data_IF_081777763532
#
_entry.id   IF_081777763532
#
_cell.length_a   1.000
_cell.length_b   1.000
_cell.length_c   1.000
_cell.angle_alpha   90.00
_cell.angle_beta   90.00
_cell.angle_gamma   90.00
#
_symmetry.space_group_name_H-M   'P 1'
#
loop_
_entity.id
_entity.type
_entity.pdbx_description
1 polymer ?
#
# COMPACT_ATOMS: atom_id res chain seq x y z
N UNK A 1 42.16 -42.49 4.49
CA UNK A 1 43.24 -43.13 3.55
C UNK A 1 42.15 -43.01 1.91
N UNK A 2 42.22 -41.92 1.27
CA UNK A 2 42.06 -42.00 -0.46
C UNK A 2 40.54 -42.01 -0.41
N UNK A 3 39.62 -41.49 -0.92
CA UNK A 3 39.30 -40.43 -2.31
C UNK A 3 38.14 -41.58 -3.46
N UNK A 4 36.99 -41.09 -3.84
CA UNK A 4 37.19 -40.38 -4.78
C UNK A 4 36.38 -41.61 -5.90
N UNK A 5 35.07 -41.54 -7.06
CA UNK A 5 34.43 -40.24 -7.63
C UNK A 5 33.44 -40.72 -8.11
N UNK A 6 32.71 -40.32 -8.80
CA UNK A 6 31.92 -40.13 -9.63
C UNK A 6 31.44 -40.85 -10.69
N UNK A 7 30.10 -41.28 -11.05
CA UNK A 7 29.27 -40.67 -12.05
C UNK A 7 28.01 -40.79 -11.90
N UNK A 8 26.63 -40.32 -12.33
CA UNK A 8 26.10 -39.76 -13.48
C UNK A 8 24.49 -40.68 -13.80
N UNK A 9 23.69 -40.09 -13.99
CA UNK A 9 22.27 -40.55 -14.62
C UNK A 9 21.12 -40.85 -14.47
N UNK A 10 20.24 -39.96 -14.23
CA UNK A 10 19.28 -39.93 -15.10
C UNK A 10 18.05 -38.75 -14.75
N UNK A 11 17.98 -37.82 -16.21
CA UNK A 11 17.00 -37.01 -16.15
C UNK A 11 15.31 -37.53 -16.33
N UNK A 12 14.35 -37.18 -16.39
CA UNK A 12 13.36 -37.36 -16.53
C UNK A 12 12.42 -35.97 -16.42
N UNK A 13 12.56 -35.03 -17.34
CA UNK A 13 11.25 -34.69 -17.78
C UNK A 13 10.07 -34.54 -18.18
N UNK A 14 9.06 -34.41 -16.98
CA UNK A 14 7.61 -34.80 -17.64
C UNK A 14 7.32 -33.48 -18.32
N UNK A 15 7.02 -32.97 -19.10
CA UNK A 15 6.83 -31.21 -20.36
C UNK A 15 5.25 -32.47 -19.74
N UNK A 16 4.35 -31.63 -19.59
CA UNK A 16 2.70 -31.60 -20.16
C UNK A 16 2.03 -30.87 -20.54
N UNK A 17 2.34 -30.80 -21.71
CA UNK A 17 1.84 -30.04 -22.94
C UNK A 17 0.34 -30.91 -23.25
N UNK A 18 -0.46 -29.60 -22.61
CA UNK A 18 -2.25 -29.32 -22.97
C UNK A 18 -2.43 -28.30 -23.94
N UNK A 19 -2.40 -29.19 -25.39
CA UNK A 19 -2.97 -28.27 -26.72
C UNK A 19 -4.20 -28.59 -26.73
N UNK A 20 -5.57 -27.63 -26.56
CA UNK A 20 -6.86 -27.45 -26.17
C UNK A 20 -7.76 -26.66 -26.74
N UNK A 21 -7.48 -27.16 -28.27
CA UNK A 21 -9.23 -26.60 -29.15
C UNK A 21 -9.75 -24.73 -28.98
N UNK A 22 -9.55 -24.55 -29.90
CA UNK A 22 -9.80 -23.49 -30.44
C UNK A 22 -11.73 -23.79 -30.31
N UNK A 23 -12.38 -23.00 -30.04
CA UNK A 23 -13.78 -23.08 -30.62
C UNK A 23 -14.48 -21.83 -30.13
N UNK A 24 -15.14 -20.87 -31.35
CA UNK A 24 -15.75 -19.91 -31.04
C UNK A 24 -17.13 -19.24 -30.83
N UNK A 25 -16.97 -19.04 -28.88
CA UNK A 25 -17.97 -19.13 -28.41
C UNK A 25 -18.02 -18.09 -27.57
N UNK A 26 -19.55 -17.14 -27.89
CA UNK A 26 -19.46 -16.03 -27.74
C UNK A 26 -18.96 -15.07 -26.11
N UNK A 27 -18.62 -14.02 -26.76
CA UNK A 27 -18.09 -12.83 -25.37
C UNK A 27 -19.06 -12.62 -24.59
N UNK A 28 -19.29 -13.76 -23.35
CA UNK A 28 -19.55 -13.37 -22.35
C UNK A 28 -19.01 -11.87 -21.74
N UNK A 29 -19.87 -10.73 -21.72
CA UNK A 29 -19.01 -9.17 -21.35
C UNK A 29 -19.42 -9.57 -19.80
N UNK A 30 -17.56 -9.39 -19.34
CA UNK A 30 -17.49 -9.13 -17.79
C UNK A 30 -18.66 -8.37 -17.12
N UNK A 31 -19.05 -9.90 -15.96
CA UNK A 31 -19.88 -8.50 -15.03
C UNK A 31 -19.75 -6.84 -14.71
N UNK A 32 -20.17 -6.28 -15.40
CA UNK A 32 -20.12 -4.63 -14.44
C UNK A 32 -20.32 -4.97 -12.96
N UNK A 33 -19.08 -4.77 -12.02
CA UNK A 33 -19.72 -4.72 -10.84
C UNK A 33 -20.49 -4.01 -10.51
N UNK A 34 -21.69 -3.99 -9.74
CA UNK A 34 -22.62 -2.61 -9.87
C UNK A 34 -22.14 -2.28 -8.42
N UNK A 35 -21.66 -1.44 -9.33
CA UNK A 35 -21.91 -0.13 -7.80
C UNK A 35 -23.02 -0.40 -7.15
N UNK A 36 -23.22 -0.42 -5.47
CA UNK A 36 -24.05 -0.71 -4.30
C UNK A 36 -25.08 0.63 -4.92
N UNK A 37 -26.21 0.20 -4.56
CA UNK A 37 -27.33 1.06 -4.32
C UNK A 37 -26.48 2.54 -3.28
N UNK A 38 -25.80 2.24 -2.52
CA UNK A 38 -25.55 2.66 -1.54
C UNK A 38 -24.54 3.77 -1.82
N UNK A 39 -23.58 3.46 -2.86
CA UNK A 39 -22.25 3.98 -3.09
C UNK A 39 -22.81 5.38 -4.04
N UNK A 40 -24.19 5.10 -5.05
CA UNK A 40 -24.99 6.21 -6.03
C UNK A 40 -25.18 7.09 -5.15
N UNK A 41 -26.17 7.31 -4.42
CA UNK A 41 -26.48 7.78 -3.44
C UNK A 41 -25.26 9.20 -2.87
N UNK A 42 -24.41 8.10 -1.99
CA UNK A 42 -23.12 9.27 -1.44
C UNK A 42 -22.43 9.90 -2.34
N UNK A 43 -22.48 9.28 -3.80
CA UNK A 43 -21.73 9.88 -4.86
C UNK A 43 -22.31 11.11 -5.09
N UNK A 44 -24.05 10.66 -5.63
CA UNK A 44 -24.67 12.11 -5.73
C UNK A 44 -24.49 13.01 -4.77
N UNK A 45 -24.57 12.59 -3.46
CA UNK A 45 -24.89 13.85 -2.24
C UNK A 45 -23.28 14.38 -2.63
N UNK A 46 -21.77 14.11 -2.60
CA UNK A 46 -20.84 14.85 -2.76
C UNK A 46 -20.53 15.52 -3.94
N UNK A 47 -21.46 14.71 -4.95
CA UNK A 47 -21.57 16.15 -6.55
C UNK A 47 -22.16 17.17 -5.97
N UNK A 48 -23.31 17.15 -5.32
CA UNK A 48 -23.99 17.86 -4.78
C UNK A 48 -23.05 19.19 -3.96
N UNK A 49 -22.35 18.63 -3.22
CA UNK A 49 -21.41 19.20 -1.97
C UNK A 49 -20.93 19.96 -3.30
N UNK A 50 -20.17 19.81 -3.86
CA UNK A 50 -18.90 20.19 -5.10
C UNK A 50 -19.40 21.13 -5.54
N UNK A 51 -20.43 20.84 -6.39
CA UNK A 51 -21.66 21.87 -7.40
C UNK A 51 -21.65 23.17 -6.49
N UNK A 52 -22.23 22.83 -4.88
CA UNK A 52 -22.32 24.29 -4.01
C UNK A 52 -21.41 24.68 -3.70
N UNK A 53 -20.03 24.45 -4.11
CA UNK A 53 -19.06 25.04 -3.25
C UNK A 53 -18.66 26.14 -4.54
N UNK A 54 -18.29 27.72 -4.19
CA UNK A 54 -18.05 28.84 -5.10
C UNK A 54 -16.48 28.39 -5.27
N UNK A 55 -15.71 28.04 -4.51
CA UNK A 55 -13.81 27.72 -4.96
C UNK A 55 -13.91 26.59 -5.50
N UNK A 56 -15.19 25.92 -6.13
CA UNK A 56 -15.07 24.50 -7.54
C UNK A 56 -14.16 24.99 -8.09
N UNK A 57 -13.40 24.34 -8.63
CA UNK A 57 -12.48 24.10 -10.24
C UNK A 57 -12.88 22.66 -10.37
N UNK A 58 -12.67 22.90 -12.02
CA UNK A 58 -13.44 21.65 -12.89
C UNK A 58 -12.48 21.65 -14.07
N UNK A 59 -12.17 20.79 -14.42
CA UNK A 59 -12.13 20.32 -15.98
C UNK A 59 -12.79 18.78 -16.72
N UNK A 60 -12.86 18.95 -17.96
CA UNK A 60 -13.66 18.36 -18.46
C UNK A 60 -12.81 17.03 -18.79
N UNK A 61 -13.06 15.64 -18.54
CA UNK A 61 -12.41 14.70 -18.69
C UNK A 61 -12.85 14.51 -20.28
N UNK A 62 -11.96 13.53 -20.84
CA UNK A 62 -11.35 13.64 -22.61
C UNK A 62 -11.10 12.03 -22.98
N UNK A 63 -12.56 11.38 -23.20
CA UNK A 63 -11.65 9.75 -23.57
C UNK A 63 -10.51 9.91 -24.25
N UNK A 64 -9.38 8.80 -24.06
CA UNK A 64 -7.85 8.86 -24.53
C UNK A 64 -7.22 7.49 -24.30
N UNK A 65 -6.47 6.90 -24.86
CA UNK A 65 -6.03 5.72 -25.15
C UNK A 65 -4.74 5.49 -23.99
N UNK A 66 -4.15 4.72 -23.79
CA UNK A 66 -2.79 4.61 -22.92
C UNK A 66 -1.49 4.49 -23.61
N UNK A 67 -2.08 4.78 -25.37
CA UNK A 67 -0.99 5.22 -26.59
C UNK A 67 -0.70 6.35 -26.84
N UNK A 68 -1.78 7.18 -26.70
CA UNK A 68 -2.24 8.62 -26.18
C UNK A 68 -1.37 9.69 -25.33
N UNK A 69 -1.19 9.16 -24.41
CA UNK A 69 -1.04 9.46 -23.23
C UNK A 69 0.37 10.79 -23.57
N UNK A 70 0.55 11.93 -23.12
CA UNK A 70 1.24 12.46 -22.92
C UNK A 70 2.27 12.77 -21.98
N UNK A 71 2.66 11.85 -21.53
CA UNK A 71 3.68 11.52 -20.53
C UNK A 71 4.90 10.48 -20.56
N UNK A 72 5.84 11.07 -19.85
CA UNK A 72 7.47 10.25 -20.32
C UNK A 72 7.63 8.98 -19.45
N UNK A 73 8.05 8.09 -20.00
CA UNK A 73 7.69 6.75 -19.38
C UNK A 73 8.16 6.73 -17.48
N UNK A 74 9.36 7.50 -17.75
CA UNK A 74 9.72 7.77 -16.15
C UNK A 74 8.18 8.24 -15.11
N UNK A 75 7.24 8.99 -15.68
CA UNK A 75 5.96 9.63 -14.78
C UNK A 75 4.81 8.74 -15.12
N UNK A 76 5.08 7.49 -16.36
CA UNK A 76 3.70 6.80 -15.57
C UNK A 76 3.26 6.32 -14.72
N UNK A 77 2.10 6.51 -14.24
CA UNK A 77 1.41 5.78 -13.37
C UNK A 77 1.31 4.03 -13.07
N UNK A 78 1.92 3.48 -11.91
CA UNK A 78 1.92 2.21 -11.84
C UNK A 78 0.41 1.19 -12.34
N UNK A 79 -1.06 2.15 -12.35
CA UNK A 79 -1.79 1.19 -12.89
C UNK A 79 -1.76 1.61 -14.23
N UNK A 80 -1.11 2.41 -14.95
CA UNK A 80 -1.16 2.18 -16.53
C UNK A 80 -0.25 0.90 -16.86
N UNK A 81 0.73 0.64 -16.11
CA UNK A 81 1.62 -0.67 -16.74
C UNK A 81 0.40 -2.14 -15.97
N UNK A 82 -0.38 -1.71 -14.89
CA UNK A 82 -1.58 -2.56 -14.65
C UNK A 82 -2.27 -2.82 -15.90
N UNK A 83 -2.85 -2.21 -16.08
CA UNK A 83 -4.25 -1.71 -17.33
C UNK A 83 -3.59 -2.27 -18.78
N UNK A 84 -2.08 -1.96 -18.83
CA UNK A 84 -1.15 -2.72 -20.07
C UNK A 84 -1.69 -4.04 -20.45
N UNK A 85 -1.12 -4.74 -18.78
CA UNK A 85 -0.93 -6.28 -18.66
C UNK A 85 -2.68 -6.57 -18.51
N UNK A 86 -3.32 -5.92 -18.35
CA UNK A 86 -4.94 -6.41 -18.32
C UNK A 86 -5.06 -6.12 -19.83
N UNK A 87 -4.57 -5.61 -20.47
CA UNK A 87 -4.93 -5.33 -22.18
C UNK A 87 -6.31 -4.49 -21.46
N UNK A 88 -6.47 -3.19 -20.92
CA UNK A 88 -7.21 -2.52 -20.85
C UNK A 88 -6.32 -0.96 -21.37
N UNK A 89 -7.21 -0.22 -22.51
CA UNK A 89 -6.48 0.45 -22.81
C UNK A 89 -6.86 1.97 -22.82
N UNK A 90 -8.30 2.29 -22.31
CA UNK A 90 -9.45 3.01 -22.36
C UNK A 90 -8.77 3.81 -21.41
N UNK A 91 -8.39 5.31 -21.37
CA UNK A 91 -8.36 6.24 -20.10
C UNK A 91 -9.13 7.39 -20.37
N UNK A 92 -9.30 7.91 -19.50
CA UNK A 92 -9.69 9.54 -19.47
C UNK A 92 -8.83 10.80 -18.68
N UNK A 93 -8.58 11.46 -19.52
CA UNK A 93 -7.33 12.37 -19.83
C UNK A 93 -8.09 14.23 -19.30
N UNK A 94 -7.30 15.17 -18.57
CA UNK A 94 -7.75 16.41 -18.56
C UNK A 94 -6.48 17.16 -17.99
N UNK A 95 -6.49 18.42 -18.46
CA UNK A 95 -5.52 19.83 -17.47
C UNK A 95 -7.10 20.55 -16.38
N UNK A 96 -6.40 20.54 -15.52
CA UNK A 96 -7.00 21.39 -14.64
C UNK A 96 -5.97 22.12 -13.77
N UNK A 97 -6.38 23.34 -13.55
CA UNK A 97 -5.09 24.87 -12.47
C UNK A 97 -5.94 24.44 -11.23
N UNK A 98 -5.11 24.57 -10.54
CA UNK A 98 -5.49 24.66 -8.92
C UNK A 98 -4.29 24.91 -8.49
N UNK A 99 -4.18 25.53 -7.18
CA UNK A 99 -2.88 25.90 -5.83
C UNK A 99 -2.35 26.90 -6.87
N UNK A 100 -2.56 27.44 -7.72
CA UNK A 100 -1.60 28.70 -8.74
C UNK A 100 -1.18 27.78 -10.14
N UNK A 101 -1.13 26.38 -10.33
CA UNK A 101 -0.15 25.74 -11.43
C UNK A 101 -1.30 24.56 -11.97
N UNK A 102 -0.30 24.23 -13.49
CA UNK A 102 -1.22 23.30 -14.05
C UNK A 102 -0.90 22.11 -13.66
N UNK A 103 -2.21 20.86 -13.27
CA UNK A 103 -1.95 19.41 -13.51
C UNK A 103 -2.79 18.48 -14.68
N UNK A 104 -1.89 17.96 -15.24
CA UNK A 104 -2.38 16.57 -15.77
C UNK A 104 -2.96 15.87 -15.00
N UNK A 105 -4.39 15.20 -15.46
CA UNK A 105 -5.09 14.15 -14.58
C UNK A 105 -5.57 13.18 -15.41
N UNK A 106 -5.20 11.84 -14.99
CA UNK A 106 -5.58 10.63 -15.43
C UNK A 106 -6.36 10.08 -14.54
N UNK A 107 -7.11 9.37 -15.45
CA UNK A 107 -8.45 8.66 -14.60
C UNK A 107 -9.16 6.90 -15.19
N UNK A 108 -8.57 6.05 -14.73
CA UNK A 108 -9.32 4.62 -15.50
C UNK A 108 -10.66 4.46 -15.01
N UNK A 109 -11.07 3.33 -15.46
CA UNK A 109 -12.59 2.74 -14.91
C UNK A 109 -12.74 2.29 -13.36
N UNK A 110 -11.70 2.20 -12.83
CA UNK A 110 -11.78 2.09 -11.06
C UNK A 110 -10.87 3.69 -10.72
N UNK A 111 -11.73 4.58 -10.16
CA UNK A 111 -11.12 6.02 -9.64
C UNK A 111 -10.35 6.07 -8.33
N UNK A 112 -11.31 4.49 -7.58
CA UNK A 112 -10.64 4.02 -6.18
C UNK A 112 -9.07 3.76 -5.86
N UNK A 113 -8.73 3.38 -7.32
CA UNK A 113 -7.22 2.30 -8.06
C UNK A 113 -6.76 3.35 -9.10
N UNK A 114 -7.12 4.24 -9.70
CA UNK A 114 -6.92 4.53 -11.03
C UNK A 114 -6.67 5.63 -11.00
N UNK A 115 -6.52 6.72 -10.82
CA UNK A 115 -6.37 8.03 -10.42
C UNK A 115 -4.44 8.37 -10.39
N UNK A 116 -4.05 9.31 -11.33
CA UNK A 116 -3.37 10.15 -11.12
C UNK A 116 -3.12 11.66 -11.52
N UNK A 117 -2.27 12.43 -10.37
CA UNK A 117 -2.38 13.45 -10.23
C UNK A 117 -0.74 14.26 -11.06
N UNK A 118 -0.71 14.57 -12.09
CA UNK A 118 1.00 15.20 -12.64
C UNK A 118 1.18 16.64 -12.23
N UNK A 119 1.94 17.09 -11.51
CA UNK A 119 2.15 18.19 -11.69
C UNK A 119 3.26 18.88 -12.71
N UNK A 120 2.63 19.81 -13.71
CA UNK A 120 2.85 19.92 -14.74
C UNK A 120 4.41 21.40 -14.50
N UNK A 121 4.35 21.98 -13.67
CA UNK A 121 5.62 22.67 -12.98
C UNK A 121 6.61 22.15 -12.97
N UNK A 122 6.40 21.04 -11.67
CA UNK A 122 7.21 20.47 -11.33
C UNK A 122 7.53 19.56 -11.47
N UNK A 123 7.16 18.95 -12.55
CA UNK A 123 7.16 17.69 -13.35
C UNK A 123 7.39 16.68 -12.57
N UNK A 124 6.27 16.12 -11.62
CA UNK A 124 6.60 15.29 -10.76
C UNK A 124 4.90 14.85 -10.33
N UNK A 125 4.84 13.43 -10.32
CA UNK A 125 3.22 12.93 -9.77
C UNK A 125 3.36 12.05 -8.06
N UNK A 126 2.82 12.38 -7.06
CA UNK A 126 3.13 12.17 -5.75
C UNK A 126 2.32 10.64 -6.28
N UNK A 127 3.38 9.57 -5.43
CA UNK A 127 3.66 8.34 -5.50
C UNK A 127 3.85 8.34 -4.40
N UNK A 128 2.36 8.09 -3.03
CA UNK A 128 2.28 7.68 -1.82
C UNK A 128 1.57 6.53 -1.59
N UNK A 129 1.00 5.66 -0.65
CA UNK A 129 0.31 4.63 -0.74
C UNK A 129 -1.13 5.18 -0.34
N UNK A 130 -2.10 5.65 -1.50
CA UNK A 130 -3.46 6.13 -1.89
C UNK A 130 -2.98 7.16 -2.34
N UNK A 131 -2.40 7.51 -3.29
CA UNK A 131 -2.31 8.45 -4.49
C UNK A 131 -3.10 8.13 -5.44
N UNK A 132 -3.08 6.86 -5.71
CA UNK A 132 -3.88 6.39 -7.00
C UNK A 132 -5.29 6.63 -6.65
N UNK A 133 -5.85 7.04 -5.47
CA UNK A 133 -7.45 6.93 -5.34
C UNK A 133 -7.90 8.02 -5.91
N UNK A 134 -8.72 8.78 -6.54
CA UNK A 134 -9.29 10.09 -6.67
C UNK A 134 -9.78 10.05 -5.23
N UNK A 135 -10.10 9.64 -4.38
CA UNK A 135 -10.98 9.88 -3.16
C UNK A 135 -10.50 9.83 -2.03
N UNK A 136 -8.82 10.13 -2.42
CA UNK A 136 -8.20 10.36 -0.91
C UNK A 136 -7.96 11.86 -0.94
N UNK A 137 -7.53 12.10 0.59
CA UNK A 137 -6.91 13.83 0.68
C UNK A 137 -5.32 13.91 -0.27
N UNK A 138 -5.51 14.77 -1.49
CA UNK A 138 -4.35 15.08 -1.67
C UNK A 138 -3.82 16.28 -1.51
N UNK A 139 -2.24 15.73 -0.72
CA UNK A 139 -1.35 17.10 -0.25
C UNK A 139 -0.98 17.95 -1.58
N UNK A 140 -1.15 19.10 -1.75
CA UNK A 140 -0.10 20.14 -2.85
C UNK A 140 0.03 21.25 -1.72
N UNK A 141 1.16 21.75 -1.59
CA UNK A 141 1.84 23.16 -1.13
C UNK A 141 1.54 23.12 0.37
N UNK A 142 1.45 21.84 1.29
CA UNK A 142 0.99 21.97 3.01
C UNK A 142 -0.67 21.92 2.85
N UNK A 143 -1.50 22.11 2.01
CA UNK A 143 -2.94 21.50 1.64
C UNK A 143 -3.24 20.63 1.40
N UNK A 144 -4.34 20.01 1.74
CA UNK A 144 -5.24 19.09 1.22
C UNK A 144 -6.43 19.56 0.31
N UNK A 145 -6.21 18.92 -0.52
CA UNK A 145 -7.28 18.40 -1.61
C UNK A 145 -8.19 17.55 -1.84
N UNK A 146 -9.61 17.85 -2.09
CA UNK A 146 -10.53 16.64 -2.34
C UNK A 146 -10.67 16.69 -3.89
N UNK A 147 -10.91 15.44 -4.51
CA UNK A 147 -11.56 15.33 -6.02
C UNK A 147 -12.68 15.02 -5.95
N UNK A 148 -13.41 14.31 -6.94
CA UNK A 148 -14.95 13.98 -7.19
C UNK A 148 -14.91 14.07 -8.71
N UNK A 149 -15.31 13.41 -9.08
CA UNK A 149 -16.37 13.04 -10.98
C UNK A 149 -17.10 13.83 -10.48
N UNK A 150 -17.44 14.61 -11.54
CA UNK A 150 -19.08 15.32 -12.03
C UNK A 150 -19.64 14.59 -13.07
N UNK A 151 -21.20 15.37 -12.99
CA UNK A 151 -21.93 15.20 -14.88
C UNK A 151 -21.76 13.72 -15.15
N UNK A 152 -21.89 13.02 -14.33
CA UNK A 152 -21.61 11.49 -14.58
C UNK A 152 -20.40 10.75 -15.18
N UNK A 153 -19.27 11.84 -14.21
CA UNK A 153 -17.36 10.91 -14.69
C UNK A 153 -17.40 11.64 -16.11
N UNK A 154 -17.88 13.01 -16.54
CA UNK A 154 -17.27 13.45 -17.54
C UNK A 154 -16.73 14.67 -17.43
N UNK A 155 -16.64 15.22 -16.04
CA UNK A 155 -15.48 16.24 -15.54
C UNK A 155 -14.99 15.79 -14.04
N UNK A 156 -13.87 16.19 -13.94
CA UNK A 156 -13.44 16.16 -12.58
C UNK A 156 -13.76 17.32 -12.05
N UNK A 157 -14.28 17.82 -10.75
CA UNK A 157 -13.68 18.58 -9.96
C UNK A 157 -12.92 18.42 -8.71
N UNK A 158 -12.30 19.53 -8.13
CA UNK A 158 -11.24 19.37 -7.00
C UNK A 158 -11.66 20.71 -5.99
N UNK A 159 -11.52 20.06 -4.87
CA UNK A 159 -11.64 21.49 -3.58
C UNK A 159 -10.68 21.69 -2.78
N UNK A 160 -10.51 22.77 -2.14
CA UNK A 160 -9.38 22.97 -0.89
C UNK A 160 -10.14 21.62 0.22
N UNK A 161 -9.77 21.29 0.64
CA UNK A 161 -10.21 20.58 2.27
C UNK A 161 -10.37 21.55 3.39
N UNK A 162 -12.18 21.34 3.31
CA UNK A 162 -12.30 22.78 4.43
C UNK A 162 -12.59 21.99 5.88
N UNK A 163 -12.90 20.38 5.88
CA UNK A 163 -12.62 20.32 7.20
C UNK A 163 -11.81 20.77 8.56
N UNK A 164 -11.80 19.89 9.74
CA UNK A 164 -10.99 20.28 10.60
C UNK A 164 -9.68 19.05 10.52
N UNK A 165 -8.64 20.18 10.94
CA UNK A 165 -7.31 19.64 10.91
C UNK A 165 -6.78 19.27 12.50
N UNK A 166 -6.52 17.90 12.65
CA UNK A 166 -5.59 17.71 14.07
C UNK A 166 -4.54 17.42 14.11
N UNK A 167 -3.45 17.09 14.79
CA UNK A 167 -1.62 16.94 14.78
C UNK A 167 -1.99 14.98 15.16
N UNK A 168 -0.68 14.88 13.88
CA UNK A 168 -0.25 13.71 13.81
C UNK A 168 1.32 13.54 14.47
N UNK A 169 1.81 13.15 15.53
CA UNK A 169 3.18 12.98 15.77
C UNK A 169 3.69 11.43 15.77
N UNK A 170 4.88 11.53 16.08
CA UNK A 170 5.60 10.16 16.64
C UNK A 170 6.13 10.78 18.41
N UNK A 171 5.81 9.55 18.86
CA UNK A 171 6.45 9.83 20.47
C UNK A 171 7.39 9.16 20.25
N UNK A 172 8.52 8.64 21.97
CA UNK A 172 9.35 8.26 21.94
C UNK A 172 9.44 7.40 22.79
N UNK A 173 7.80 7.21 23.41
CA UNK A 173 7.16 6.16 24.19
C UNK A 173 8.50 5.39 25.47
N UNK A 174 8.80 7.06 25.81
CA UNK A 174 9.77 5.96 27.76
C UNK A 174 11.18 5.81 27.15
N UNK A 175 11.51 5.84 25.77
CA UNK A 175 12.80 6.02 25.35
C UNK A 175 13.43 6.95 25.23
N UNK A 176 14.91 6.42 25.50
CA UNK A 176 16.14 7.96 25.17
C UNK A 176 16.24 7.54 23.53
N UNK A 177 16.03 8.29 23.18
CA UNK A 177 15.98 8.28 21.81
C UNK A 177 16.36 9.95 21.49
N UNK A 178 17.61 10.25 20.28
CA UNK A 178 17.54 11.90 20.03
C UNK A 178 16.59 11.83 19.06
N UNK A 179 16.47 10.93 18.23
CA UNK A 179 15.88 11.53 16.65
C UNK A 179 14.40 10.28 16.77
N UNK A 180 13.08 11.25 16.69
CA UNK A 180 11.68 10.33 16.28
C UNK A 180 11.12 11.01 15.42
N UNK A 181 10.73 10.03 13.80
CA UNK A 181 10.43 10.88 12.66
C UNK A 181 9.73 9.91 12.11
N UNK A 182 8.63 10.49 11.17
CA UNK A 182 7.69 9.41 10.34
C UNK A 182 7.56 10.05 8.93
N UNK A 183 7.79 8.69 7.94
CA UNK A 183 6.77 9.62 6.58
C UNK A 183 5.85 8.39 5.86
N UNK A 184 4.90 8.77 5.33
CA UNK A 184 4.21 8.03 4.32
C UNK A 184 2.70 8.18 4.24
N UNK A 185 1.46 7.31 4.77
CA UNK A 185 0.29 7.38 4.83
C UNK A 185 -0.55 6.80 5.71
N UNK A 186 -1.77 7.05 5.75
CA UNK A 186 -3.08 6.79 6.92
C UNK A 186 -4.36 6.59 6.17
N UNK A 187 -4.84 5.44 6.17
CA UNK A 187 -6.42 4.92 5.69
C UNK A 187 -7.24 5.09 6.75
N UNK A 188 -8.28 5.66 6.27
CA UNK A 188 -9.43 5.57 6.84
C UNK A 188 -10.30 5.02 5.94
N UNK A 189 -11.87 4.69 7.11
CA UNK A 189 -12.94 3.74 5.75
C UNK A 189 -13.22 4.30 4.81
N UNK A 190 -13.91 3.84 4.04
CA UNK A 190 -14.31 4.04 2.52
C UNK A 190 -13.04 4.30 1.77
N UNK A 191 -11.83 3.48 1.78
CA UNK A 191 -10.39 4.03 0.58
C UNK A 191 -9.85 5.87 0.62
N UNK A 192 -10.34 6.38 1.97
CA UNK A 192 -9.95 6.90 2.05
C UNK A 192 -8.38 7.28 2.63
N UNK A 193 -7.50 7.94 1.63
CA UNK A 193 -6.48 7.95 2.78
C UNK A 193 -5.48 9.25 2.42
N UNK A 194 -4.99 9.29 2.96
CA UNK A 194 -3.87 10.58 3.68
C UNK A 194 -2.49 10.69 3.49
N UNK A 195 -1.75 11.20 3.02
CA UNK A 195 -0.30 11.57 3.05
C UNK A 195 0.02 11.89 4.32
N UNK A 196 1.23 11.36 5.32
CA UNK A 196 1.77 12.38 6.50
C UNK A 196 3.36 12.15 6.21
N UNK A 197 3.69 13.26 6.77
CA UNK A 197 5.23 14.14 6.27
C UNK A 197 4.98 15.29 5.02
N UNK A 198 5.95 15.44 4.16
CA UNK A 198 6.16 16.49 3.48
C UNK A 198 6.29 16.35 2.20
N UNK A 199 5.01 16.28 1.08
CA UNK A 199 5.42 16.41 -0.43
C UNK A 199 6.74 17.19 -0.69
N UNK A 200 7.60 17.01 -1.14
CA UNK A 200 8.56 17.56 -2.00
C UNK A 200 8.98 16.86 -3.55
N UNK A 201 8.94 15.66 -3.65
CA UNK A 201 9.27 14.99 -4.44
C UNK A 201 7.84 13.60 -4.92
N UNK A 202 8.37 12.21 -5.06
CA UNK A 202 7.26 11.59 -5.50
C UNK A 202 6.73 10.67 -3.61
N UNK A 203 7.36 10.71 -2.67
CA UNK A 203 7.39 10.02 -1.51
C UNK A 203 7.50 11.33 -0.86
N UNK A 204 6.71 10.94 0.72
CA UNK A 204 6.61 12.04 1.67
C UNK A 204 7.99 12.16 1.84
N UNK A 205 8.55 13.39 2.41
CA UNK A 205 9.54 13.64 3.17
C UNK A 205 9.46 13.46 5.17
N UNK A 206 10.35 12.62 5.81
CA UNK A 206 10.43 12.44 7.04
C UNK A 206 9.82 13.58 8.07
N UNK A 207 9.00 13.49 9.54
CA UNK A 207 8.63 14.96 9.72
C UNK A 207 8.78 14.32 11.39
N UNK A 208 9.08 15.20 12.26
CA UNK A 208 8.36 14.68 13.68
C UNK A 208 6.81 14.96 14.26
N UNK A 209 6.05 15.73 13.35
CA UNK A 209 4.53 15.87 13.24
C UNK A 209 4.17 16.43 12.15
N UNK A 210 3.09 16.17 11.75
CA UNK A 210 2.24 16.71 10.58
C UNK A 210 0.56 17.12 10.94
N UNK A 211 0.03 17.83 10.39
CA UNK A 211 -1.48 18.16 10.37
C UNK A 211 -2.04 17.61 9.53
N UNK A 212 -3.22 16.81 9.58
CA UNK A 212 -3.98 15.65 9.28
C UNK A 212 -5.39 15.86 8.96
N UNK A 213 -6.29 15.58 8.15
CA UNK A 213 -7.99 15.74 8.22
C UNK A 213 -8.00 14.54 10.26
N UNK A 214 -9.75 15.80 10.27
CA UNK A 214 -9.87 14.88 11.36
C UNK A 214 -10.72 13.51 11.12
N UNK A 215 -10.47 12.69 11.85
CA UNK A 215 -10.97 11.20 11.32
C UNK A 215 -10.10 10.10 12.21
N UNK A 216 -10.39 8.46 11.82
CA UNK A 216 -9.90 7.55 12.57
C UNK A 216 -9.18 6.59 11.29
N UNK A 217 -8.34 6.24 11.80
CA UNK A 217 -7.29 5.87 10.86
C UNK A 217 -6.68 4.47 11.08
N UNK A 218 -6.34 3.72 10.12
CA UNK A 218 -5.52 3.08 10.35
C UNK A 218 -4.24 3.29 9.95
N UNK A 219 -2.82 2.88 9.81
CA UNK A 219 -1.84 2.96 9.07
C UNK A 219 -2.31 2.55 7.43
N UNK A 220 -1.54 3.27 5.98
CA UNK A 220 -1.83 2.32 5.15
C UNK A 220 -0.34 2.01 4.63
N UNK A 221 0.79 2.81 4.73
CA UNK A 221 2.17 1.91 5.17
C UNK A 221 2.66 3.45 5.50
N UNK A 222 3.40 3.15 6.94
CA UNK A 222 4.09 4.32 7.37
C UNK A 222 5.76 3.38 7.92
N UNK A 223 6.62 4.63 7.69
CA UNK A 223 8.02 4.43 7.87
C UNK A 223 8.26 5.13 8.84
N UNK A 224 9.13 4.84 10.81
CA UNK A 224 9.24 5.33 11.19
C UNK A 224 10.47 5.46 11.64
N UNK A 225 11.34 6.33 11.90
CA UNK A 225 12.33 6.43 12.42
C UNK A 225 12.74 6.65 14.07
N UNK A 226 13.81 5.90 14.45
CA UNK A 226 14.05 6.16 16.05
C UNK A 226 15.48 5.67 15.84
N UNK A 227 16.09 7.11 15.85
CA UNK A 227 17.56 6.96 16.07
C UNK A 227 18.81 6.12 14.18
N UNK A 228 19.12 5.36 14.45
CA UNK A 228 19.32 3.99 13.42
C UNK A 228 18.31 3.34 13.12
N UNK A 229 17.38 3.27 14.11
CA UNK A 229 16.21 2.07 13.77
C UNK A 229 15.09 2.80 12.79
N UNK A 230 15.04 2.15 11.84
CA UNK A 230 14.12 2.12 10.45
C UNK A 230 12.48 1.21 11.01
N UNK A 231 11.74 1.65 11.43
CA UNK A 231 10.12 0.66 11.43
C UNK A 231 9.17 0.91 10.44
N UNK A 232 8.72 -0.12 9.34
CA UNK A 232 7.63 -0.22 8.63
C UNK A 232 6.76 -0.50 8.99
N UNK A 233 5.37 -0.11 9.28
CA UNK A 233 4.19 -0.45 9.43
C UNK A 233 3.14 -0.27 8.77
N UNK A 234 1.56 -1.51 8.71
CA UNK A 234 0.54 -0.94 7.77
C UNK A 234 -0.49 -1.71 8.87
N UNK A 235 -1.41 -1.58 8.05
CA UNK A 235 -2.71 -2.43 8.71
C UNK A 235 -2.60 -3.70 8.43
N UNK A 236 -2.91 -4.16 9.66
CA UNK A 236 -3.04 -5.61 10.12
C UNK A 236 -3.68 -6.49 9.12
N UNK A 237 -3.45 -6.76 7.52
CA UNK A 237 -4.68 -7.63 6.90
C UNK A 237 -4.40 -9.32 7.09
N UNK A 238 -3.65 -9.65 8.05
CA UNK A 238 -3.55 -10.96 8.70
C UNK A 238 -4.23 -11.38 9.71
N UNK A 239 -4.37 -12.51 10.11
CA UNK A 239 -5.54 -13.13 11.61
C UNK A 239 -4.75 -11.88 12.49
N UNK A 240 -5.67 -11.21 13.56
CA UNK A 240 -5.36 -10.56 14.58
C UNK A 240 -4.74 -10.82 16.07
N UNK A 241 -4.36 -10.60 16.43
CA UNK A 241 -3.77 -11.32 17.89
C UNK A 241 -5.21 -11.58 18.72
N UNK A 242 -6.23 -11.21 18.56
CA UNK A 242 -7.55 -12.32 18.79
C UNK A 242 -8.02 -13.35 18.16
N UNK A 243 -7.56 -13.92 17.57
CA UNK A 243 -7.55 -14.59 16.63
C UNK A 243 -8.65 -14.58 15.29
N UNK A 244 -9.10 -13.37 15.54
CA UNK A 244 -10.01 -13.05 13.79
C UNK A 244 -9.22 -13.46 12.99
N UNK A 245 -10.07 -14.98 11.99
CA UNK A 245 -9.63 -14.70 10.23
C UNK A 245 -9.59 -13.54 9.38
N UNK A 246 -9.33 -13.24 8.62
CA UNK A 246 -9.41 -12.38 7.42
C UNK A 246 -10.53 -11.64 7.28
N UNK A 247 -11.71 -12.94 7.15
CA UNK A 247 -13.05 -12.44 6.77
C UNK A 247 -14.27 -11.84 7.32
N UNK A 248 -13.30 -11.84 9.26
CA UNK A 248 -14.24 -12.28 9.95
C UNK A 248 -13.95 -10.93 10.82
N UNK A 249 -12.75 -10.44 10.84
CA UNK A 249 -12.09 -9.25 11.10
C UNK A 249 -12.48 -7.96 10.59
N UNK A 250 -13.26 -7.23 11.43
CA UNK A 250 -13.06 -5.78 11.78
C UNK A 250 -11.93 -4.46 11.81
N UNK A 251 -11.78 -4.17 10.68
CA UNK A 251 -10.79 -2.86 10.65
C UNK A 251 -10.64 -2.16 11.85
N UNK A 252 -9.80 -2.55 12.66
CA UNK A 252 -9.33 -1.72 14.04
C UNK A 252 -8.71 -0.43 13.15
N UNK A 253 -9.78 1.02 13.39
CA UNK A 253 -8.97 2.37 13.31
C UNK A 253 -7.98 2.61 14.63
N UNK A 254 -7.22 2.33 15.04
CA UNK A 254 -6.59 2.59 16.13
C UNK A 254 -6.17 4.13 16.35
N UNK A 255 -5.54 4.73 15.33
CA UNK A 255 -5.37 6.09 15.32
C UNK A 255 -6.09 6.97 15.27
N UNK A 256 -6.58 7.97 15.88
CA UNK A 256 -7.84 8.82 16.22
C UNK A 256 -7.31 9.80 16.27
N UNK A 257 -7.13 10.64 15.19
CA UNK A 257 -6.93 12.29 14.99
C UNK A 257 -7.97 12.89 15.51
N UNK A 258 -7.93 14.32 16.34
CA UNK A 258 -8.97 14.94 16.68
C UNK A 258 -8.44 16.46 16.48
N UNK A 259 -9.04 17.47 16.73
CA UNK A 259 -8.70 18.73 16.63
C UNK A 259 -8.22 18.99 17.75
N UNK A 260 -8.74 18.64 19.05
CA UNK A 260 -8.31 19.17 20.26
C UNK A 260 -6.80 18.91 20.93
N UNK A 261 -6.29 17.94 20.46
CA UNK A 261 -5.17 17.44 21.06
C UNK A 261 -4.07 16.93 19.72
N UNK A 262 -3.00 16.45 19.94
CA UNK A 262 -2.31 15.59 19.13
C UNK A 262 -2.23 14.33 19.74
N UNK A 263 -2.73 13.56 18.45
CA UNK A 263 -2.40 11.98 18.28
C UNK A 263 -1.48 11.76 18.59
N UNK A 264 -0.60 10.93 19.38
CA UNK A 264 1.20 10.28 19.59
C UNK A 264 1.08 8.74 19.83
N UNK A 265 1.60 8.55 17.99
CA UNK A 265 2.12 6.96 17.82
C UNK A 265 3.14 6.77 18.40
N UNK A 266 3.56 5.74 19.84
CA UNK A 266 4.90 5.88 20.51
C UNK A 266 5.26 4.32 20.45
N UNK A 267 4.93 3.30 20.08
CA UNK A 267 4.79 1.84 20.41
C UNK A 267 5.26 1.86 21.71
N UNK A 268 3.60 1.91 22.85
CA UNK A 268 3.76 1.46 24.30
C UNK A 268 3.29 0.23 24.32
N UNK A 269 3.20 -0.52 23.67
CA UNK A 269 2.05 -1.80 23.62
C UNK A 269 3.46 -3.06 23.54
N UNK A 270 3.52 -3.61 24.10
CA UNK A 270 3.65 -4.92 23.92
C UNK A 270 3.59 -5.69 22.41
N UNK A 271 4.73 -5.96 21.88
CA UNK A 271 3.82 -6.82 20.30
C UNK A 271 3.64 -8.06 20.76
N UNK A 272 3.19 -8.36 19.90
CA UNK A 272 3.01 -10.66 19.90
C UNK A 272 3.18 -10.68 18.34
N UNK A 273 3.54 -11.74 18.67
CA UNK A 273 3.75 -12.83 17.17
C UNK A 273 2.53 -13.49 16.92
N UNK A 274 2.31 -13.37 15.67
CA UNK A 274 0.35 -13.48 15.48
C UNK A 274 1.35 -14.70 13.70
N UNK A 275 0.69 -15.84 14.20
CA UNK A 275 1.00 -17.28 13.18
C UNK A 275 -0.46 -17.20 12.37
N UNK A 276 -0.07 -16.74 11.12
CA UNK A 276 -1.48 -16.61 10.12
C UNK A 276 -1.83 -18.34 9.92
N UNK A 277 -3.19 -18.60 9.15
CA UNK A 277 -3.21 -19.68 8.67
C UNK A 277 -2.54 -19.73 7.09
N UNK A 278 -2.79 -21.57 6.82
CA UNK A 278 -2.05 -21.51 5.71
C UNK A 278 -3.09 -21.36 4.56
N UNK A 279 -2.51 -20.90 3.30
CA UNK A 279 -3.29 -20.80 2.01
C UNK A 279 -4.92 -21.32 2.21
N UNK A 280 -5.40 -20.71 2.05
CA UNK A 280 -6.84 -20.91 1.89
C UNK A 280 -7.34 -22.29 1.03
N UNK A 281 -6.10 -22.54 -0.27
CA UNK A 281 -6.18 -23.71 -1.58
C UNK A 281 -5.98 -25.38 -0.13
N UNK A 282 -5.28 -25.19 0.95
CA UNK A 282 -5.14 -26.24 1.76
C UNK A 282 -5.68 -25.99 2.92
N UNK A 283 -6.82 -27.10 2.65
CA UNK A 283 -7.84 -27.42 4.08
C UNK A 283 -7.51 -28.59 4.52
N UNK A 284 -6.24 -29.50 4.28
CA UNK A 284 -5.97 -30.75 4.95
C UNK A 284 -5.27 -30.40 5.13
N UNK A 285 -4.46 -31.81 6.03
CA UNK A 285 -2.79 -31.90 6.07
C UNK A 285 -2.73 -33.63 6.33
N UNK A 286 -1.91 -34.43 5.62
CA UNK A 286 -2.00 -35.89 5.89
C UNK A 286 -0.33 -35.67 7.04
N UNK A 287 -0.19 -36.92 8.19
CA UNK A 287 0.93 -37.22 8.62
C UNK A 287 2.08 -36.72 7.90
N UNK A 288 3.09 -36.20 8.16
CA UNK A 288 4.65 -36.04 7.60
C UNK A 288 4.73 -35.16 6.17
N UNK A 289 3.02 -34.36 6.19
CA UNK A 289 3.26 -32.95 4.95
C UNK A 289 3.90 -32.05 5.74
N UNK A 290 4.47 -31.49 4.79
CA UNK A 290 5.52 -29.98 5.27
C UNK A 290 4.40 -28.91 5.40
N UNK A 291 4.54 -27.99 6.12
CA UNK A 291 2.89 -26.74 6.51
C UNK A 291 4.18 -25.88 6.47
N UNK A 292 3.47 -24.79 5.23
CA UNK A 292 3.86 -23.36 5.73
C UNK A 292 2.96 -22.15 6.06
N UNK A 293 3.47 -21.56 6.99
CA UNK A 293 2.11 -20.32 7.89
C UNK A 293 3.06 -19.58 7.43
N UNK A 294 2.67 -18.15 7.88
CA UNK A 294 3.50 -16.96 7.79
C UNK A 294 3.27 -16.79 9.09
N UNK A 295 4.55 -15.70 9.98
CA UNK A 295 4.47 -15.30 11.03
C UNK A 295 4.83 -13.86 10.79
N UNK A 296 3.97 -13.28 12.42
CA UNK A 296 4.05 -11.72 11.93
C UNK A 296 3.45 -11.08 13.21
N UNK A 297 4.51 -9.92 13.11
CA UNK A 297 4.58 -8.78 14.17
C UNK A 297 3.90 -8.30 14.33
N UNK A 298 3.07 -7.79 15.23
CA UNK A 298 1.73 -6.63 15.19
C UNK A 298 1.61 -6.24 16.53
N UNK A 299 1.21 -5.05 16.98
CA UNK A 299 0.70 -4.39 17.69
C UNK A 299 -0.78 -4.96 18.05
N UNK A 300 -1.39 -5.96 19.11
CA UNK A 300 -2.69 -6.14 19.36
C UNK A 300 -3.71 -5.07 19.25
N UNK A 301 -2.84 -3.77 19.94
CA UNK A 301 -4.02 -2.62 20.48
C UNK A 301 -3.93 -1.93 19.70
N UNK A 302 -3.27 -1.95 19.00
CA UNK A 302 -3.77 -0.70 17.29
C UNK A 302 -3.84 -1.55 16.31
N UNK A 303 -3.99 -2.89 15.97
CA UNK A 303 -3.96 -3.78 14.97
C UNK A 303 -2.86 -3.53 13.71
N UNK A 304 -2.00 -2.97 14.30
CA UNK A 304 -1.01 -2.83 12.86
C UNK A 304 0.42 -3.74 12.98
N UNK A 305 0.56 -4.14 11.70
CA UNK A 305 1.78 -5.25 11.68
C UNK A 305 2.81 -4.38 11.22
N UNK A 306 3.97 -4.75 11.87
CA UNK A 306 5.42 -4.57 11.91
C UNK A 306 6.20 -5.07 10.21
N UNK A 307 5.82 -4.60 9.49
CA UNK A 307 6.52 -4.95 7.84
C UNK A 307 8.43 -4.93 7.92
N UNK A 308 8.71 -4.55 8.51
CA UNK A 308 10.50 -4.12 8.64
C UNK A 308 11.12 -3.57 9.99
N UNK A 309 12.19 -4.09 9.91
CA UNK A 309 12.68 -3.58 10.85
C UNK A 309 14.46 -3.38 10.75
N UNK A 310 14.87 -2.28 10.45
CA UNK A 310 16.24 -2.19 10.09
C UNK A 310 17.43 -1.38 10.68
N UNK A 311 18.18 -2.01 10.54
CA UNK A 311 19.77 -0.77 11.82
C UNK A 311 19.88 -0.28 10.34
N UNK A 312 19.79 1.25 10.15
CA UNK A 312 20.59 2.41 9.47
C UNK A 312 22.16 2.35 9.67
N UNK A 313 22.63 2.42 10.65
CA UNK A 313 24.14 2.62 11.05
C UNK A 313 24.73 1.31 10.54
N UNK A 314 24.29 -0.07 9.90
CA UNK A 314 25.17 -1.01 9.35
C UNK A 314 24.82 -1.20 8.21
N UNK A 315 25.25 -1.10 6.99
CA UNK A 315 25.06 -1.74 5.88
C UNK A 315 25.44 -3.16 5.31
N UNK A 316 25.10 -4.02 4.67
CA UNK A 316 25.00 -5.38 4.60
C UNK A 316 25.28 -5.45 2.69
N UNK A 317 25.86 -6.55 2.13
CA UNK A 317 26.34 -7.05 0.82
C UNK A 317 24.69 -7.56 0.91
N UNK A 318 23.77 -7.12 -0.18
CA UNK A 318 22.67 -8.00 -0.61
C UNK A 318 22.65 -8.66 -2.48
N UNK A 319 22.75 -9.74 -2.55
CA UNK A 319 22.70 -10.66 -3.55
C UNK A 319 21.24 -10.40 -4.23
N UNK A 320 21.16 -9.87 -4.68
CA UNK A 320 19.42 -10.23 -5.80
C UNK A 320 19.79 -11.30 -7.17
N UNK A 321 19.28 -12.09 -6.72
CA UNK A 321 19.20 -13.58 -8.00
C UNK A 321 17.83 -13.77 -8.74
N UNK A 322 18.30 -14.13 -10.13
CA UNK A 322 17.02 -14.66 -11.03
C UNK A 322 16.29 -15.68 -10.72
N UNK A 323 15.93 -15.75 -11.03
CA UNK A 323 14.59 -17.73 -10.87
C UNK A 323 15.81 -18.65 -11.03
N UNK A 324 16.49 -18.35 -11.77
CA UNK A 324 17.50 -19.64 -11.62
C UNK A 324 18.80 -19.50 -10.24
N UNK A 325 19.01 -18.52 -9.93
CA UNK A 325 19.60 -18.40 -8.89
C UNK A 325 20.78 -17.45 -9.06
N UNK A 326 21.28 -17.14 -10.48
CA UNK A 326 22.55 -16.29 -10.54
C UNK A 326 22.12 -14.74 -10.10
N UNK A 327 23.20 -14.19 -9.28
CA UNK A 327 23.30 -13.24 -9.07
C UNK A 327 23.34 -11.96 -10.05
N UNK A 328 21.70 -11.60 -10.16
CA UNK A 328 21.45 -10.15 -11.46
C UNK A 328 21.92 -9.26 -10.58
N UNK A 329 22.15 -8.97 -9.68
CA UNK A 329 22.66 -7.75 -8.85
C UNK A 329 23.39 -7.49 -7.46
N UNK A 330 24.25 -6.92 -6.82
CA UNK A 330 24.83 -6.90 -5.88
C UNK A 330 24.25 -5.08 -5.20
N UNK A 331 23.61 -4.85 -4.04
CA UNK A 331 23.48 -3.68 -3.44
C UNK A 331 23.62 -3.77 -2.07
N UNK A 332 24.06 -2.58 -1.73
CA UNK A 332 24.30 -2.14 0.02
C UNK A 332 23.15 -1.98 0.54
N UNK A 333 22.27 -2.74 1.46
CA UNK A 333 21.01 -2.33 2.30
C UNK A 333 21.20 -2.00 3.76
N UNK A 334 20.30 -1.73 4.15
CA UNK A 334 20.20 -1.53 5.73
C UNK A 334 20.61 -3.09 6.01
N UNK A 335 20.86 -3.07 7.56
CA UNK A 335 21.15 -4.54 7.72
C UNK A 335 19.87 -4.93 8.70
N UNK A 336 18.98 -5.67 8.17
CA UNK A 336 17.30 -6.18 8.55
C UNK A 336 17.79 -6.78 9.95
N UNK A 337 16.48 -6.67 11.14
CA UNK A 337 16.67 -7.21 12.12
C UNK A 337 15.90 -7.84 12.66
N UNK A 338 15.34 -8.47 11.18
CA UNK A 338 14.43 -9.38 11.30
C UNK A 338 14.26 -10.93 12.50
N UNK A 339 13.81 -11.35 13.36
CA UNK A 339 13.81 -12.24 14.23
C UNK A 339 14.17 -13.80 13.87
N UNK A 340 15.11 -14.11 14.22
CA UNK A 340 15.07 -15.67 14.00
C UNK A 340 13.91 -15.90 14.77
N UNK A 341 13.21 -17.42 14.17
CA UNK A 341 11.72 -18.02 15.15
C UNK A 341 12.44 -19.60 15.01
N UNK A 342 12.04 -19.77 16.34
CA UNK A 342 12.61 -21.33 16.82
C UNK A 342 11.06 -22.03 17.19
N UNK A 343 10.63 -23.03 16.50
CA UNK A 343 9.45 -23.83 17.13
C UNK A 343 10.16 -25.16 18.04
N UNK A 344 9.78 -25.43 18.96
CA UNK A 344 9.91 -26.69 19.67
C UNK A 344 8.57 -27.34 20.03
N UNK A 345 8.72 -28.50 20.07
CA UNK A 345 7.88 -29.36 20.85
C UNK A 345 8.17 -28.96 22.81
N UNK A 346 7.39 -29.51 23.64
CA UNK A 346 6.88 -29.51 24.65
C UNK A 346 7.98 -30.02 25.39
N UNK A 347 8.89 -30.84 24.57
CA UNK A 347 10.33 -31.39 25.05
C UNK A 347 11.85 -30.73 25.10
N UNK A 348 11.19 -29.60 24.36
CA UNK A 348 12.46 -29.05 24.09
C UNK A 348 13.26 -29.00 22.04
N UNK A 349 12.43 -30.41 21.91
CA UNK A 349 12.76 -31.22 20.17
C UNK A 349 12.27 -29.60 19.01
N UNK A 350 13.40 -29.11 18.64
CA UNK A 350 13.25 -27.75 17.04
C UNK A 350 12.42 -28.72 16.14
N UNK A 351 10.99 -28.54 15.87
CA UNK A 351 10.48 -28.67 14.72
C UNK A 351 10.14 -28.10 13.53
N UNK A 352 10.88 -26.84 13.39
CA UNK A 352 10.84 -25.61 12.92
C UNK A 352 11.90 -24.35 13.27
N UNK A 353 12.89 -23.84 12.66
CA UNK A 353 13.08 -22.67 12.39
C UNK A 353 13.51 -22.32 11.30
N UNK A 354 13.81 -20.41 11.13
CA UNK A 354 14.64 -19.74 10.41
C UNK A 354 14.07 -18.66 10.88
N UNK A 355 14.30 -17.60 9.69
CA UNK A 355 14.00 -15.90 9.73
C UNK A 355 12.49 -15.38 9.80
N UNK A 356 11.88 -15.05 10.46
CA UNK A 356 10.49 -14.87 10.50
C UNK A 356 10.89 -12.82 8.85
N UNK A 357 10.59 -13.07 8.02
CA UNK A 357 10.05 -12.06 7.54
C UNK A 357 9.27 -11.52 8.10
N UNK A 358 9.82 -9.62 8.42
CA UNK A 358 8.40 -8.92 8.65
C UNK A 358 7.59 -8.55 7.41
N UNK A 359 6.88 -9.08 7.18
CA UNK A 359 5.30 -8.86 6.08
C UNK A 359 5.82 -9.02 4.26
#
# INVERSE_FOLDING_TARGET
MKTSCLKASCILLLLILTVGFFLPGCKKAAPTRRTSPRSRQEQAAREKEFLSDPNLVSCKLEESTISEIDLAEKHRPSFVRRMEREKREDVKEGEITFAGRPFKVLLGERPEREFYLHDVENEFGPYWWGSWSLYSYHMIDDKYYQFTTLKGETKLGVLPYKGELGVFRTGKGNRQLEKAEFKGSLKQAGYVSVPVGTIKERWPDAVTECKVPVGDYTPYLLNITYDNLNISISNNYHTNAQGQSEEEKQTVYGITIRKDGPYVLDFSSKPAVVFDEPGKDKTTFRRGDKIKFAAVLVDPKLDIMIRGLDDTSVKIEKEYKDEDGKVIHTMKVNKSLDPNVVITRSDGSIVAEGVMPFG
#
